data_IF_923011651265
#
_entry.id   IF_923011651265
#
_cell.length_a   1.000
_cell.length_b   1.000
_cell.length_c   1.000
_cell.angle_alpha   90.00
_cell.angle_beta   90.00
_cell.angle_gamma   90.00
#
_symmetry.space_group_name_H-M   'P 1'
#
loop_
_entity.id
_entity.type
_entity.pdbx_description
1 polymer ?
#
# COMPACT_ATOMS: atom_id res chain seq x y z
N UNK A 1 -10.22 0.79 -28.43
CA UNK A 1 -9.85 1.14 -26.87
C UNK A 1 -11.10 0.96 -25.94
N UNK A 2 -10.83 0.15 -25.24
CA UNK A 2 -11.95 0.55 -24.49
C UNK A 2 -12.34 0.97 -23.32
N UNK A 3 -13.28 1.90 -22.99
CA UNK A 3 -13.24 3.44 -22.25
C UNK A 3 -13.08 2.45 -20.88
N UNK A 4 -12.17 3.28 -19.78
CA UNK A 4 -12.28 2.68 -18.73
C UNK A 4 -13.78 2.48 -17.97
N UNK A 5 -14.05 1.33 -17.27
CA UNK A 5 -15.18 1.13 -16.58
C UNK A 5 -14.98 2.26 -15.12
N UNK A 6 -15.91 2.95 -14.81
CA UNK A 6 -16.18 3.25 -13.29
C UNK A 6 -16.04 2.44 -12.72
N UNK A 7 -15.28 2.75 -11.46
CA UNK A 7 -15.41 1.71 -10.37
C UNK A 7 -15.22 2.66 -8.79
N UNK A 8 -16.50 2.16 -7.88
CA UNK A 8 -16.90 3.39 -6.36
C UNK A 8 -15.31 3.11 -5.68
N UNK A 9 -15.05 3.89 -4.77
CA UNK A 9 -14.39 4.19 -4.24
C UNK A 9 -14.06 3.05 -2.98
N UNK A 10 -14.95 2.34 -2.80
CA UNK A 10 -14.81 0.79 -2.35
C UNK A 10 -13.67 -0.46 -2.99
N UNK A 11 -13.86 -0.55 -4.16
CA UNK A 11 -13.07 -1.04 -4.68
C UNK A 11 -11.92 -0.65 -5.29
N UNK A 12 -11.99 0.56 -5.63
CA UNK A 12 -10.64 1.26 -5.12
C UNK A 12 -9.92 0.90 -4.07
N UNK A 13 -10.68 1.12 -3.03
CA UNK A 13 -9.96 1.28 -1.45
C UNK A 13 -8.85 -0.56 -1.59
N UNK A 14 -9.73 -1.40 -1.92
CA UNK A 14 -9.09 -2.47 -1.77
C UNK A 14 -8.01 -2.59 -2.97
N UNK A 15 -8.06 -2.84 -3.81
CA UNK A 15 -7.06 -2.74 -4.40
C UNK A 15 -5.72 -1.57 -4.73
N UNK A 16 -5.97 -0.50 -4.30
CA UNK A 16 -4.79 -0.04 -3.61
C UNK A 16 -4.05 -0.31 -2.12
N UNK A 17 -4.89 -0.66 -1.59
CA UNK A 17 -3.84 -1.07 -0.12
C UNK A 17 -3.47 -2.66 -0.45
N UNK A 18 -4.31 -3.26 -1.02
CA UNK A 18 -3.32 -4.52 -2.10
C UNK A 18 -2.03 -4.55 -2.34
N UNK A 19 -1.99 -3.14 -3.54
CA UNK A 19 -0.42 -2.86 -4.37
C UNK A 19 -0.30 -2.46 -3.66
N UNK A 20 -0.52 -1.12 -2.70
CA UNK A 20 0.86 -0.08 -1.90
C UNK A 20 0.83 -0.48 -1.19
N UNK A 21 0.33 -1.12 0.23
CA UNK A 21 0.43 -2.30 0.79
C UNK A 21 1.48 -3.24 0.93
N UNK A 22 1.35 -3.63 -0.43
CA UNK A 22 2.59 -4.74 -0.74
C UNK A 22 3.85 -3.72 -1.25
N UNK A 23 3.84 -2.90 -1.36
CA UNK A 23 5.34 -1.53 -1.58
C UNK A 23 5.98 -1.04 -0.15
N UNK A 24 4.92 -0.89 0.51
CA UNK A 24 5.46 0.14 2.08
C UNK A 24 6.64 -1.14 2.69
N UNK A 25 8.02 -0.92 2.87
CA UNK A 25 8.32 -1.63 3.69
C UNK A 25 8.79 -2.76 2.80
N UNK A 26 9.54 -2.67 1.80
CA UNK A 26 10.05 -3.86 1.32
C UNK A 26 10.99 -3.43 0.67
N UNK A 27 12.84 -4.68 0.61
CA UNK A 27 13.54 -4.48 -0.24
C UNK A 27 13.49 -5.11 -1.14
N UNK A 28 14.28 -4.53 -2.60
CA UNK A 28 14.42 -5.15 -3.76
C UNK A 28 15.71 -5.76 -4.09
N UNK A 29 16.09 -6.89 -4.42
CA UNK A 29 17.26 -7.14 -5.05
C UNK A 29 17.61 -6.34 -6.20
N UNK A 30 18.84 -5.94 -5.97
CA UNK A 30 19.33 -5.16 -7.09
C UNK A 30 19.84 -6.29 -8.70
N UNK A 31 20.00 -7.78 -8.16
CA UNK A 31 20.69 -8.60 -8.84
C UNK A 31 19.56 -9.11 -9.76
N UNK A 32 18.32 -9.74 -8.79
CA UNK A 32 16.73 -10.54 -9.70
C UNK A 32 15.78 -10.03 -9.22
N UNK A 33 15.81 -8.80 -8.94
CA UNK A 33 14.63 -7.92 -8.83
C UNK A 33 13.41 -8.36 -7.84
N UNK A 34 13.70 -9.57 -7.01
CA UNK A 34 13.26 -10.17 -6.19
C UNK A 34 12.85 -9.33 -5.25
N UNK A 35 11.46 -9.01 -4.32
CA UNK A 35 10.92 -8.38 -3.42
C UNK A 35 11.06 -8.92 -2.13
N UNK A 36 11.60 -8.53 -1.16
CA UNK A 36 10.68 -9.35 0.36
C UNK A 36 10.32 -8.34 1.13
N UNK A 37 10.33 -8.89 2.81
CA UNK A 37 9.74 -7.49 3.75
C UNK A 37 10.94 -7.37 4.09
N UNK A 38 10.99 -5.89 4.69
CA UNK A 38 12.05 -5.81 5.43
C UNK A 38 12.39 -6.57 6.83
N UNK A 39 12.89 -7.16 7.58
CA UNK A 39 13.21 -7.50 8.83
C UNK A 39 12.68 -6.96 9.87
N UNK A 40 11.66 -7.25 10.35
CA UNK A 40 10.99 -6.38 11.60
C UNK A 40 12.24 -6.43 13.24
N UNK A 41 12.80 -6.97 13.03
CA UNK A 41 14.30 -7.08 13.97
C UNK A 41 15.54 -6.16 13.74
N UNK A 42 15.49 -5.15 14.03
CA UNK A 42 16.94 -4.74 14.66
C UNK A 42 17.92 -5.84 14.67
N UNK A 43 19.09 -6.12 14.17
CA UNK A 43 20.06 -7.19 14.96
C UNK A 43 20.38 -6.19 16.30
N UNK A 44 20.82 -7.35 17.23
CA UNK A 44 20.87 -6.47 18.54
C UNK A 44 22.53 -6.77 18.35
N UNK A 45 23.27 -5.64 18.54
CA UNK A 45 24.79 -5.24 18.46
C UNK A 45 25.22 -6.78 19.22
N UNK A 46 25.77 -8.08 18.60
CA UNK A 46 26.70 -9.55 19.69
C UNK A 46 27.88 -8.02 20.18
N UNK A 47 27.83 -8.48 21.75
CA UNK A 47 28.91 -7.84 21.87
C UNK A 47 30.14 -8.11 21.49
N UNK A 48 31.07 -6.74 20.97
CA UNK A 48 32.74 -7.14 20.55
C UNK A 48 32.91 -7.54 22.02
N UNK A 49 33.70 -8.92 21.84
CA UNK A 49 34.30 -8.83 23.12
C UNK A 49 35.36 -7.54 23.41
N UNK A 50 35.72 -7.12 24.64
CA UNK A 50 36.28 -6.67 25.28
C UNK A 50 38.05 -7.37 24.57
N UNK A 51 38.78 -6.05 24.24
CA UNK A 51 40.14 -6.90 24.06
C UNK A 51 40.74 -6.97 25.51
N UNK A 52 41.32 -8.33 25.44
CA UNK A 52 41.69 -8.82 26.41
C UNK A 52 43.49 -7.49 26.56
N UNK A 53 42.95 -7.13 28.45
CA UNK A 53 44.79 -6.37 28.46
C UNK A 53 46.17 -6.99 27.91
N UNK A 54 46.57 -5.91 27.49
CA UNK A 54 48.09 -6.78 26.69
C UNK A 54 49.04 -6.48 27.95
N UNK A 55 49.58 -7.89 27.84
CA UNK A 55 50.64 -7.91 29.21
C UNK A 55 52.02 -7.26 29.25
N UNK A 56 52.03 -6.51 30.32
CA UNK A 56 52.86 -5.45 30.66
C UNK A 56 54.39 -6.52 30.23
N UNK A 57 55.21 -5.03 29.98
CA UNK A 57 56.43 -5.30 29.00
C UNK A 57 57.52 -5.69 30.07
N UNK A 58 57.97 -6.52 30.51
CA UNK A 58 58.93 -6.97 30.56
C UNK A 58 60.15 -6.76 29.93
N UNK A 59 61.66 -6.46 29.81
CA UNK A 59 62.50 -5.77 29.52
C UNK A 59 63.29 -7.16 29.35
N UNK A 60 63.59 -7.56 27.64
CA UNK A 60 64.86 -7.83 27.32
C UNK A 60 65.07 -7.97 25.84
N UNK A 61 66.19 -7.29 24.89
CA UNK A 61 66.18 -7.64 23.95
C UNK A 61 66.41 -8.41 23.35
N UNK A 62 65.42 -8.78 21.75
CA UNK A 62 66.52 -9.88 20.56
C UNK A 62 65.83 -9.63 19.80
N UNK A 63 66.30 -9.42 18.50
CA UNK A 63 65.99 -9.51 16.94
C UNK A 63 64.62 -10.44 16.32
N UNK A 64 63.92 -10.07 15.00
CA UNK A 64 63.65 -10.92 14.55
C UNK A 64 62.40 -10.05 13.27
N UNK A 65 62.14 -10.56 12.26
CA UNK A 65 61.65 -10.67 11.17
C UNK A 65 59.90 -11.20 11.49
N UNK A 66 58.99 -11.66 11.27
CA UNK A 66 58.50 -10.61 9.68
C UNK A 66 57.06 -10.59 9.71
N UNK A 67 56.03 -10.16 9.11
CA UNK A 67 54.80 -10.02 8.48
C UNK A 67 53.59 -10.50 9.10
N UNK A 68 52.50 -10.02 9.77
CA UNK A 68 51.29 -10.82 9.69
C UNK A 68 49.95 -9.26 9.79
N UNK A 69 49.91 -8.90 8.53
CA UNK A 69 48.47 -8.29 8.48
C UNK A 69 47.93 -9.21 8.45
N UNK A 70 47.01 -9.27 9.79
CA UNK A 70 46.01 -9.80 10.16
C UNK A 70 44.66 -9.23 9.27
N UNK A 71 44.90 -10.68 7.99
CA UNK A 71 43.39 -10.37 7.12
C UNK A 71 42.06 -9.85 8.05
N UNK A 72 41.90 -9.10 7.80
CA UNK A 72 40.35 -8.43 8.69
C UNK A 72 39.58 -9.22 7.77
N UNK A 73 38.85 -10.52 8.82
CA UNK A 73 37.81 -11.09 8.20
C UNK A 73 36.86 -10.07 7.35
N UNK A 74 36.35 -10.78 6.55
CA UNK A 74 35.28 -10.30 5.59
C UNK A 74 34.16 -9.37 6.56
N UNK A 75 33.80 -8.23 6.15
CA UNK A 75 32.46 -7.24 6.97
C UNK A 75 31.12 -8.24 6.46
N UNK A 76 31.04 -8.60 6.80
CA UNK A 76 29.78 -9.65 7.07
C UNK A 76 28.13 -8.64 6.80
N UNK A 77 28.12 -8.46 5.48
CA UNK A 77 27.10 -7.40 4.76
C UNK A 77 26.12 -7.51 5.90
N UNK A 78 25.85 -5.96 6.20
CA UNK A 78 25.18 -5.65 7.00
C UNK A 78 23.51 -5.77 6.80
N UNK A 79 23.02 -6.53 6.39
CA UNK A 79 21.62 -6.55 5.91
C UNK A 79 21.12 -8.00 4.92
N UNK A 80 19.84 -8.15 5.22
CA UNK A 80 19.08 -9.69 4.75
C UNK A 80 19.58 -9.73 3.68
N UNK A 81 20.20 -11.22 3.29
CA UNK A 81 20.88 -11.86 2.17
C UNK A 81 19.02 -11.55 1.53
N UNK A 82 19.20 -11.83 0.05
CA UNK A 82 17.98 -12.11 -1.30
C UNK A 82 17.27 -13.76 -0.83
N UNK A 83 16.02 -13.66 -0.55
CA UNK A 83 15.82 -15.14 -0.57
C UNK A 83 15.48 -15.94 -1.74
N UNK A 84 15.38 -14.84 -2.89
CA UNK A 84 15.63 -15.89 -4.44
C UNK A 84 16.97 -15.87 -4.56
N UNK A 85 18.31 -15.04 -4.02
CA UNK A 85 18.92 -15.12 -5.06
C UNK A 85 20.72 -15.25 -4.35
N UNK A 86 19.62 -15.18 -2.95
CA UNK A 86 21.43 -14.75 -1.42
C UNK A 86 22.11 -13.69 -1.63
N UNK A 87 21.81 -12.67 -2.82
CA UNK A 87 22.56 -11.38 -2.94
C UNK A 87 22.45 -10.60 -1.74
N UNK A 88 23.06 -9.94 -1.19
CA UNK A 88 23.24 -8.74 -0.40
C UNK A 88 22.91 -7.80 -0.62
N UNK A 89 22.85 -7.17 -1.94
CA UNK A 89 22.60 -6.19 -2.77
C UNK A 89 21.39 -5.90 -2.88
N UNK A 90 21.00 -5.40 -1.68
CA UNK A 90 19.35 -4.87 -1.58
C UNK A 90 19.32 -3.42 -1.53
N UNK A 91 18.37 -2.63 -1.77
CA UNK A 91 17.82 -1.37 -1.96
C UNK A 91 16.45 -1.30 -1.04
N UNK A 92 16.39 -0.64 -0.14
CA UNK A 92 15.16 -0.60 0.34
C UNK A 92 14.55 0.13 -0.37
N UNK A 93 13.28 -0.51 -1.08
CA UNK A 93 12.31 0.40 -1.88
C UNK A 93 11.22 0.71 -0.39
N UNK A 94 11.66 1.84 -0.15
CA UNK A 94 10.55 2.98 0.00
C UNK A 94 10.75 3.71 -0.84
N UNK A 95 10.00 3.74 -1.71
CA UNK A 95 8.80 4.67 -2.24
C UNK A 95 7.99 4.75 -2.91
N UNK A 96 6.56 4.09 -2.83
CA UNK A 96 5.53 4.76 -2.89
C UNK A 96 5.59 6.19 -2.98
N UNK A 97 5.35 6.54 -4.49
CA UNK A 97 5.22 8.38 -4.99
C UNK A 97 4.65 8.91 -3.81
N UNK A 98 4.76 10.08 -3.91
CA UNK A 98 3.42 11.24 -2.48
C UNK A 98 2.17 11.01 -3.03
N UNK A 99 2.17 11.47 -4.35
CA UNK A 99 0.56 10.78 -5.14
C UNK A 99 0.17 9.90 -4.70
N UNK A 100 0.89 8.71 -4.76
CA UNK A 100 0.18 7.17 -4.46
C UNK A 100 0.18 7.59 -3.14
N UNK A 101 0.73 7.87 -2.01
CA UNK A 101 0.18 7.82 -0.67
C UNK A 101 -0.73 8.43 -0.58
N UNK A 102 -0.92 9.88 -0.88
CA UNK A 102 -2.20 10.62 -0.95
C UNK A 102 -3.31 10.37 -1.23
N UNK A 103 -3.36 9.77 -2.77
CA UNK A 103 -4.25 8.71 -3.30
C UNK A 103 -4.92 7.69 -2.32
N UNK A 104 -3.73 6.98 -1.40
CA UNK A 104 -4.45 5.62 -0.69
C UNK A 104 -5.48 6.61 0.85
N UNK A 105 -4.68 7.32 0.86
CA UNK A 105 -5.18 8.31 2.05
C UNK A 105 -6.71 8.59 1.80
N UNK A 106 -6.67 9.54 0.87
CA UNK A 106 -7.63 10.37 0.32
C UNK A 106 -8.94 8.76 0.08
N UNK A 107 -8.65 7.88 -0.20
CA UNK A 107 -9.87 6.69 -0.24
C UNK A 107 -10.20 6.49 0.73
N UNK A 108 -8.95 5.74 1.63
CA UNK A 108 -9.09 5.33 2.87
C UNK A 108 -10.27 6.28 3.82
N UNK A 109 -9.95 7.59 3.25
CA UNK A 109 -11.07 8.89 4.44
C UNK A 109 -12.09 8.77 3.41
N UNK A 110 -12.22 8.85 2.13
CA UNK A 110 -13.65 8.73 1.75
C UNK A 110 -14.41 7.88 1.33
N UNK A 111 -13.75 6.48 1.48
CA UNK A 111 -14.86 5.24 1.21
C UNK A 111 -15.60 4.85 2.84
N UNK A 112 -17.13 5.05 2.26
CA UNK A 112 -17.71 4.75 3.57
C UNK A 112 -18.70 3.47 3.78
N UNK A 113 -18.66 2.73 2.65
CA UNK A 113 -18.56 0.89 2.07
C UNK A 113 -17.59 0.44 1.98
N UNK A 114 -18.14 -0.98 2.26
CA UNK A 114 -17.04 -1.97 1.99
C UNK A 114 -17.21 -2.27 0.04
N UNK A 115 -16.32 -2.96 -0.79
CA UNK A 115 -16.35 -3.43 -1.84
C UNK A 115 -17.61 -4.27 -2.08
N UNK A 116 -17.91 -5.35 -1.19
CA UNK A 116 -19.47 -5.82 -1.61
C UNK A 116 -20.58 -4.71 -1.57
N UNK A 117 -20.62 -4.14 -0.55
CA UNK A 117 -22.11 -3.45 -0.55
C UNK A 117 -22.30 -2.16 -1.61
N UNK A 118 -20.73 -1.66 -1.66
CA UNK A 118 -20.51 -1.01 -3.33
C UNK A 118 -20.92 -1.42 -4.22
N UNK A 119 -20.75 -2.72 -4.43
CA UNK A 119 -21.14 -3.36 -5.60
C UNK A 119 -22.33 -4.05 -5.74
N UNK A 120 -23.44 -4.07 -4.45
CA UNK A 120 -24.80 -4.43 -4.41
C UNK A 120 -25.01 -3.14 -4.61
N UNK A 121 -24.98 -1.84 -4.07
CA UNK A 121 -25.33 -0.65 -4.56
C UNK A 121 -25.57 -0.35 -6.16
N UNK A 122 -24.27 -0.54 -6.72
CA UNK A 122 -24.06 -0.70 -8.33
C UNK A 122 -25.47 -1.55 -8.84
N UNK A 123 -25.44 -2.89 -8.62
CA UNK A 123 -26.36 -3.91 -9.11
C UNK A 123 -27.66 -3.75 -9.02
N UNK A 124 -28.33 -2.75 -7.68
CA UNK A 124 -29.85 -2.74 -7.23
C UNK A 124 -29.94 -1.48 -8.38
N UNK A 125 -28.92 -0.36 -8.74
CA UNK A 125 -29.33 0.68 -9.34
C UNK A 125 -29.32 0.65 -11.19
N UNK A 126 -28.67 -0.99 -11.59
CA UNK A 126 -29.05 -1.34 -12.97
C UNK A 126 -30.17 -1.55 -13.54
N UNK A 127 -30.63 -0.50 -14.51
CA UNK A 127 -31.82 -0.79 -15.43
C UNK A 127 -32.63 0.56 -15.13
N UNK A 128 -31.72 1.18 -13.74
CA UNK A 128 -32.53 2.91 -14.29
C UNK A 128 -32.64 3.64 -15.13
N UNK A 129 -33.59 4.50 -16.25
CA UNK A 129 -33.62 5.32 -17.25
C UNK A 129 -31.95 5.85 -17.28
N UNK A 130 -32.07 6.89 -16.12
CA UNK A 130 -31.28 7.82 -16.07
C UNK A 130 -29.89 7.51 -15.34
N UNK A 131 -29.64 6.14 -14.85
CA UNK A 131 -28.33 5.96 -13.62
C UNK A 131 -27.54 4.85 -15.19
N UNK A 132 -26.52 5.28 -15.67
CA UNK A 132 -25.29 4.11 -16.46
C UNK A 132 -24.23 4.49 -15.11
N UNK A 133 -23.48 3.20 -15.61
CA UNK A 133 -22.31 2.91 -14.93
C UNK A 133 -21.91 4.16 -13.91
N UNK A 134 -21.32 4.35 -14.69
CA UNK A 134 -20.68 6.38 -13.99
C UNK A 134 -21.56 6.77 -13.10
N UNK A 135 -22.48 7.12 -13.23
CA UNK A 135 -23.41 7.62 -11.69
C UNK A 135 -23.95 6.20 -10.60
N UNK A 136 -24.17 5.15 -11.28
CA UNK A 136 -23.92 3.87 -10.18
C UNK A 136 -22.84 4.00 -8.99
N UNK A 137 -21.38 4.47 -9.95
CA UNK A 137 -20.24 4.19 -9.29
C UNK A 137 -20.26 5.46 -8.31
N UNK A 138 -20.91 6.60 -8.67
CA UNK A 138 -20.92 8.07 -8.28
C UNK A 138 -22.09 8.13 -7.11
N UNK A 139 -22.93 7.41 -7.21
CA UNK A 139 -24.11 7.16 -6.10
C UNK A 139 -23.40 6.10 -5.18
N UNK A 140 -23.03 5.20 -5.12
CA UNK A 140 -22.47 3.94 -4.37
C UNK A 140 -20.94 4.67 -3.54
N UNK A 141 -20.51 6.31 -3.83
CA UNK A 141 -19.59 6.92 -3.35
C UNK A 141 -20.37 7.65 -2.36
N UNK A 142 -20.91 8.80 -3.02
CA UNK A 142 -22.00 9.87 -2.21
C UNK A 142 -22.94 9.17 -1.21
N UNK A 143 -23.61 8.17 -1.58
CA UNK A 143 -24.74 7.51 -0.85
C UNK A 143 -25.57 8.60 -0.30
N UNK A 144 -26.38 9.12 -1.09
CA UNK A 144 -27.60 9.95 -0.88
C UNK A 144 -28.49 9.48 -0.49
N UNK A 145 -29.02 10.60 0.33
CA UNK A 145 -30.23 9.85 1.75
C UNK A 145 -31.65 10.45 1.58
N UNK A 146 -31.24 11.64 0.67
CA UNK A 146 -32.22 12.70 0.43
C UNK A 146 -32.32 13.23 -0.54
N UNK A 147 -33.69 13.13 -1.24
CA UNK A 147 -34.13 13.69 -2.72
C UNK A 147 -33.05 14.58 -2.95
N UNK A 148 -32.46 15.79 -1.99
CA UNK A 148 -31.40 16.84 -3.08
C UNK A 148 -30.10 17.08 -3.06
N UNK A 149 -29.68 14.91 -2.50
CA UNK A 149 -28.80 14.75 -2.98
C UNK A 149 -28.63 14.19 -4.13
N UNK A 150 -29.90 13.22 -4.49
CA UNK A 150 -29.82 12.93 -6.02
C UNK A 150 -29.46 14.02 -6.96
N UNK A 151 -30.54 15.20 -6.84
CA UNK A 151 -30.81 16.26 -7.24
C UNK A 151 -29.54 16.68 -7.65
N UNK A 152 -28.55 16.79 -6.89
CA UNK A 152 -27.40 17.60 -6.83
C UNK A 152 -26.12 16.49 -7.62
N UNK A 153 -26.42 15.25 -7.53
CA UNK A 153 -25.25 14.22 -8.22
C UNK A 153 -25.83 14.75 -10.08
N UNK A 154 -27.28 15.00 -10.65
CA UNK A 154 -27.48 15.01 -11.79
C UNK A 154 -27.73 16.33 -12.26
N UNK A 155 -27.31 17.73 -11.50
CA UNK A 155 -27.45 19.15 -11.22
C UNK A 155 -26.66 19.43 -12.56
N UNK A 156 -25.83 18.74 -13.01
CA UNK A 156 -25.12 19.56 -14.92
C UNK A 156 -25.96 18.50 -15.97
N UNK A 157 -26.93 17.66 -15.69
CA UNK A 157 -27.62 16.96 -16.72
C UNK A 157 -28.42 17.65 -17.43
N UNK A 158 -28.84 17.39 -18.42
CA UNK A 158 -29.75 18.15 -19.34
C UNK A 158 -31.42 17.44 -19.45
N UNK A 159 -31.06 16.32 -18.58
CA UNK A 159 -32.12 16.04 -17.78
C UNK A 159 -33.07 15.87 -16.50
N UNK A 160 -34.12 16.23 -16.17
CA UNK A 160 -33.94 16.05 -15.02
C UNK A 160 -35.08 14.75 -14.29
N UNK A 161 -34.58 13.95 -13.13
CA UNK A 161 -34.49 12.74 -12.58
C UNK A 161 -36.32 12.88 -11.92
N UNK A 162 -37.07 11.62 -12.29
CA UNK A 162 -38.13 11.46 -11.84
C UNK A 162 -38.17 11.46 -10.73
N UNK A 163 -39.50 11.55 -9.37
CA UNK A 163 -39.52 11.60 -8.12
C UNK A 163 -39.44 9.73 -7.63
N UNK A 164 -39.84 9.27 -8.39
CA UNK A 164 -40.12 7.82 -8.43
C UNK A 164 -38.70 7.56 -8.68
N UNK A 165 -38.08 7.38 -9.69
CA UNK A 165 -36.46 6.94 -9.71
C UNK A 165 -35.61 7.55 -8.75
N UNK A 166 -35.63 8.51 -8.15
CA UNK A 166 -35.29 9.81 -6.81
C UNK A 166 -34.92 8.61 -5.57
N UNK A 167 -36.78 8.16 -5.47
CA UNK A 167 -37.05 7.16 -4.29
C UNK A 167 -36.56 5.93 -4.58
N UNK A 168 -36.35 5.32 -5.69
CA UNK A 168 -35.92 4.21 -6.24
C UNK A 168 -34.46 4.04 -5.56
N UNK A 169 -33.37 5.35 -6.10
CA UNK A 169 -31.94 5.60 -5.96
C UNK A 169 -31.92 5.41 -4.62
N UNK A 170 -32.47 6.22 -3.54
CA UNK A 170 -32.40 6.50 -2.46
C UNK A 170 -32.64 4.91 -1.14
N UNK A 171 -33.78 4.48 -1.74
CA UNK A 171 -33.98 2.53 -1.24
C UNK A 171 -32.85 1.94 -1.51
N UNK A 172 -32.39 2.30 -2.67
CA UNK A 172 -31.06 1.22 -3.19
C UNK A 172 -30.07 1.37 -2.48
N UNK A 173 -30.19 2.51 -2.15
CA UNK A 173 -28.38 2.83 -1.05
C UNK A 173 -28.73 2.21 0.27
N UNK A 174 -30.24 2.60 1.15
CA UNK A 174 -30.57 2.56 2.07
C UNK A 174 -30.65 0.94 2.31
N UNK A 175 -30.66 -0.07 1.66
CA UNK A 175 -31.32 -1.71 1.59
C UNK A 175 -30.01 -2.20 1.71
N UNK A 176 -28.59 -1.34 0.85
CA UNK A 176 -27.72 -2.06 0.41
C UNK A 176 -26.04 -1.37 1.72
N UNK A 177 -26.70 -0.57 2.69
CA UNK A 177 -25.91 -0.13 3.57
C UNK A 177 -26.03 -0.16 4.64
N UNK A 178 -27.14 0.10 4.94
CA UNK A 178 -27.83 -0.64 6.40
C UNK A 178 -28.00 -2.10 6.79
N UNK A 179 -26.96 -2.31 7.30
CA UNK A 179 -26.25 -3.46 8.41
C UNK A 179 -25.26 -3.49 8.82
#
# INVERSE_FOLDING_TARGET
MDEPQPVPLGVVKELLEAELGVRENRLRCVDCGHFQAVPDEEPEPEPVPEPEPAPEPDAEAAEGEEGEEAEAAPEIPTGPACEECGSYRMNLIEQIQYEHKLALDHVRHLTRITRPKAEAVMAALDGLEHVDAYYAAKIADILPAHPDDVRAIFARERFSVGNDEIEAIIAAVQENTEA
#
